data_IF_665921512614
#
_entry.id   IF_665921512614
#
_cell.length_a   1.000
_cell.length_b   1.000
_cell.length_c   1.000
_cell.angle_alpha   90.00
_cell.angle_beta   90.00
_cell.angle_gamma   90.00
#
_symmetry.space_group_name_H-M   'P 1'
#
loop_
_entity.id
_entity.type
_entity.pdbx_description
1 polymer ?
#
# COMPACT_ATOMS: atom_id res chain seq x y z
N UNK A 1 -4.22 -27.89 -17.97
CA UNK A 1 -3.10 -26.77 -17.52
C UNK A 1 -2.82 -26.68 -16.22
N UNK A 2 -1.45 -27.01 -16.18
CA UNK A 2 -0.59 -27.59 -14.62
C UNK A 2 -0.14 -26.21 -14.20
N UNK A 3 -0.59 -26.01 -13.17
CA UNK A 3 -0.62 -24.61 -12.51
C UNK A 3 0.90 -24.91 -12.02
N UNK A 4 1.72 -25.49 -11.67
CA UNK A 4 3.13 -25.71 -10.90
C UNK A 4 3.87 -25.46 -12.02
N UNK A 5 3.71 -25.32 -13.38
CA UNK A 5 4.33 -24.59 -14.58
C UNK A 5 4.05 -23.34 -14.91
N UNK A 6 3.13 -22.88 -14.72
CA UNK A 6 2.79 -21.25 -14.75
C UNK A 6 3.24 -20.28 -13.49
N UNK A 7 3.90 -20.94 -11.89
CA UNK A 7 4.35 -20.40 -11.08
C UNK A 7 6.16 -19.82 -11.43
N UNK A 8 6.40 -19.05 -11.56
CA UNK A 8 7.98 -18.17 -11.58
C UNK A 8 8.31 -17.88 -9.87
N UNK A 9 9.62 -17.88 -10.40
CA UNK A 9 9.86 -17.23 -8.94
C UNK A 9 10.04 -15.89 -8.32
N UNK A 10 9.03 -15.08 -9.03
CA UNK A 10 8.90 -13.99 -8.54
C UNK A 10 7.20 -14.37 -8.31
N UNK A 11 6.46 -15.02 -8.22
CA UNK A 11 5.13 -15.37 -8.07
C UNK A 11 5.11 -15.96 -6.74
N UNK A 12 6.26 -16.62 -6.18
CA UNK A 12 6.61 -16.88 -4.42
C UNK A 12 6.33 -15.79 -3.89
N UNK A 13 7.43 -14.84 -4.61
CA UNK A 13 7.08 -13.98 -3.82
C UNK A 13 6.28 -13.22 -3.19
N UNK A 14 5.29 -12.99 -4.22
CA UNK A 14 3.88 -12.96 -4.43
C UNK A 14 2.97 -13.57 -3.49
N UNK A 15 3.11 -14.69 -3.28
CA UNK A 15 2.42 -15.37 -2.26
C UNK A 15 2.47 -15.12 -1.16
N UNK A 16 3.95 -15.20 -0.95
CA UNK A 16 4.31 -14.39 0.36
C UNK A 16 4.18 -13.33 1.10
N UNK A 17 3.64 -12.63 0.09
CA UNK A 17 3.32 -10.85 0.16
C UNK A 17 1.46 -11.81 0.73
N UNK A 18 1.23 -12.10 -0.04
CA UNK A 18 0.02 -12.47 0.09
C UNK A 18 -0.30 -13.52 1.97
N UNK A 19 0.37 -14.00 2.26
CA UNK A 19 0.24 -14.67 3.24
C UNK A 19 0.70 -14.00 4.43
N UNK A 20 1.54 -13.16 4.28
CA UNK A 20 1.54 -11.86 5.32
C UNK A 20 0.50 -11.06 5.49
N UNK A 21 -0.60 -11.03 4.67
CA UNK A 21 -1.61 -9.95 4.59
C UNK A 21 -2.47 -11.02 5.36
N UNK A 22 -2.78 -12.73 5.00
CA UNK A 22 -3.26 -13.65 6.10
C UNK A 22 -2.86 -13.37 7.65
N UNK A 23 -1.59 -13.36 7.73
CA UNK A 23 -1.28 -13.43 9.16
C UNK A 23 -1.70 -12.10 9.75
N UNK A 24 -1.76 -10.98 9.05
CA UNK A 24 -2.01 -9.69 9.45
C UNK A 24 -3.24 -9.59 9.97
N UNK A 25 -4.26 -10.27 9.11
CA UNK A 25 -5.52 -10.47 9.75
C UNK A 25 -6.09 -11.13 10.33
N UNK A 26 -5.05 -12.08 10.86
CA UNK A 26 -5.32 -13.06 12.16
C UNK A 26 -4.94 -12.17 13.60
N UNK A 27 -3.54 -11.51 12.91
CA UNK A 27 -3.11 -10.78 14.29
C UNK A 27 -4.34 -9.64 14.64
N UNK A 28 -5.13 -9.15 13.74
CA UNK A 28 -6.61 -8.34 13.89
C UNK A 28 -7.57 -8.95 14.92
N UNK A 29 -7.72 -10.04 14.31
CA UNK A 29 -8.69 -11.17 15.00
C UNK A 29 -8.21 -11.19 16.50
N UNK A 30 -6.92 -10.82 17.36
CA UNK A 30 -6.76 -11.06 18.37
C UNK A 30 -6.56 -9.74 19.25
N UNK A 31 -6.71 -9.06 18.27
CA UNK A 31 -6.17 -7.33 18.69
C UNK A 31 -5.51 -6.89 18.76
N UNK A 32 -4.46 -7.46 17.94
CA UNK A 32 -2.68 -6.73 17.62
C UNK A 32 -2.97 -6.07 16.38
N UNK A 33 -3.78 -5.18 16.42
CA UNK A 33 -3.94 -3.87 15.64
C UNK A 33 -2.75 -3.36 14.96
N UNK A 34 -1.71 -3.33 16.24
CA UNK A 34 -0.42 -2.14 15.45
C UNK A 34 0.56 -3.23 14.80
N UNK A 35 0.81 -4.94 15.87
CA UNK A 35 1.25 -5.87 14.72
C UNK A 35 1.00 -5.97 13.48
N UNK A 36 -0.56 -6.26 13.38
CA UNK A 36 -0.69 -6.60 11.66
C UNK A 36 -0.50 -4.96 11.03
N UNK A 37 -0.60 -3.68 11.31
CA UNK A 37 0.40 -3.16 10.58
C UNK A 37 1.78 -2.60 10.19
N UNK A 38 2.49 -3.45 11.30
CA UNK A 38 3.92 -3.63 10.86
C UNK A 38 4.58 -4.57 10.17
N UNK A 39 3.38 -6.02 10.29
CA UNK A 39 3.57 -6.91 9.36
C UNK A 39 2.99 -6.57 7.88
N UNK A 40 2.33 -5.31 7.51
CA UNK A 40 1.97 -4.61 5.84
C UNK A 40 2.87 -3.78 5.57
N UNK A 41 3.53 -3.23 6.73
CA UNK A 41 5.13 -2.77 6.12
C UNK A 41 5.98 -3.26 5.65
N UNK A 42 6.01 -4.59 6.21
CA UNK A 42 7.01 -6.14 5.88
C UNK A 42 6.46 -6.51 4.73
N UNK A 43 5.08 -6.46 4.26
CA UNK A 43 4.94 -7.17 3.18
C UNK A 43 4.80 -5.97 2.02
N UNK A 44 4.95 -4.51 1.86
CA UNK A 44 5.64 -3.68 1.25
C UNK A 44 6.73 -4.03 0.55
N UNK A 45 7.35 -4.11 1.72
CA UNK A 45 8.77 -4.10 1.69
C UNK A 45 9.25 -5.77 0.48
N UNK A 46 8.58 -6.60 0.85
CA UNK A 46 8.39 -7.95 0.05
C UNK A 46 7.77 -7.66 -1.25
N UNK A 47 6.75 -7.14 -1.31
CA UNK A 47 6.25 -6.37 -2.75
C UNK A 47 7.14 -5.85 -3.82
N UNK A 48 7.86 -4.78 -2.92
CA UNK A 48 9.49 -3.92 -3.63
C UNK A 48 9.82 -4.90 -4.11
N UNK A 49 10.36 -6.23 -3.46
CA UNK A 49 11.44 -7.29 -4.04
C UNK A 49 11.26 -8.24 -4.62
N UNK A 50 9.28 -8.23 -4.90
CA UNK A 50 9.36 -8.44 -6.31
C UNK A 50 9.10 -7.68 -7.50
N UNK A 51 8.63 -6.68 -7.13
CA UNK A 51 8.66 -5.70 -8.49
C UNK A 51 10.07 -5.45 -8.69
N UNK A 52 11.17 -5.43 -8.34
CA UNK A 52 12.40 -5.66 -8.53
C UNK A 52 13.20 -7.12 -9.33
N UNK A 53 12.44 -8.07 -9.05
CA UNK A 53 12.86 -9.19 -9.56
C UNK A 53 12.38 -9.46 -10.83
N UNK A 54 11.06 -9.28 -11.07
CA UNK A 54 10.16 -8.74 -12.03
C UNK A 54 10.29 -7.82 -13.09
N UNK A 55 11.30 -7.20 -12.99
CA UNK A 55 11.77 -6.79 -13.71
C UNK A 55 13.18 -7.14 -14.48
N UNK A 56 13.66 -8.46 -14.09
CA UNK A 56 14.74 -9.17 -14.69
C UNK A 56 14.22 -10.48 -14.89
N UNK A 57 12.87 -11.25 -14.65
CA UNK A 57 12.43 -12.26 -15.26
C UNK A 57 10.91 -11.71 -15.44
N UNK A 58 10.91 -12.16 -16.64
CA UNK A 58 9.39 -11.85 -17.81
C UNK A 58 8.02 -12.12 -16.66
N UNK A 59 7.33 -11.65 -16.22
CA UNK A 59 5.71 -12.12 -15.74
C UNK A 59 5.32 -12.74 -16.75
N UNK A 60 4.37 -13.83 -16.15
CA UNK A 60 3.99 -13.36 -17.29
C UNK A 60 1.92 -13.48 -16.90
N UNK A 61 1.10 -13.33 -17.61
CA UNK A 61 0.06 -12.93 -17.07
C UNK A 61 -0.79 -13.62 -16.11
N UNK A 62 -0.20 -14.73 -15.57
CA UNK A 62 -1.04 -15.47 -14.12
C UNK A 62 -0.32 -14.56 -13.34
N UNK A 63 1.17 -14.31 -13.28
CA UNK A 63 1.43 -13.67 -11.99
C UNK A 63 1.17 -11.80 -12.08
N UNK A 64 0.94 -11.74 -12.77
CA UNK A 64 0.30 -10.63 -13.05
C UNK A 64 -0.89 -10.17 -12.48
N UNK A 65 -1.96 -11.57 -12.83
CA UNK A 65 -3.10 -11.16 -11.80
C UNK A 65 -3.00 -11.96 -10.40
N UNK A 66 -1.63 -12.68 -9.98
CA UNK A 66 -1.29 -13.41 -8.30
C UNK A 66 -1.30 -12.29 -7.84
N UNK A 67 -0.23 -11.49 -8.60
CA UNK A 67 -0.12 -9.74 -7.94
C UNK A 67 -1.06 -8.75 -7.47
N UNK A 68 -2.12 -8.78 -8.37
CA UNK A 68 -3.15 -7.97 -8.01
C UNK A 68 -3.86 -8.56 -6.87
N UNK A 69 -4.27 -9.83 -6.72
CA UNK A 69 -5.00 -10.73 -5.53
C UNK A 69 -4.13 -10.30 -3.87
N UNK A 70 -2.83 -10.52 -4.42
CA UNK A 70 -1.82 -10.36 -3.10
C UNK A 70 -1.48 -8.88 -2.57
N UNK A 71 -2.42 -7.95 -3.21
CA UNK A 71 -2.13 -6.54 -3.10
C UNK A 71 -4.03 -6.11 -2.46
N UNK A 72 -4.39 -7.10 -2.85
CA UNK A 72 -5.96 -6.61 -2.86
C UNK A 72 -5.97 -6.88 -1.59
N UNK A 73 -5.59 -8.12 -0.71
CA UNK A 73 -5.67 -8.79 0.55
C UNK A 73 -4.68 -8.19 1.52
N UNK A 74 -3.63 -7.79 0.78
CA UNK A 74 -2.16 -7.06 2.19
C UNK A 74 -2.48 -5.42 2.07
N UNK A 75 -3.00 -4.64 0.80
CA UNK A 75 -3.00 -3.59 0.87
C UNK A 75 -4.24 -2.88 0.62
N UNK A 76 -5.30 -3.84 0.21
CA UNK A 76 -6.77 -3.49 0.44
C UNK A 76 -7.36 -3.95 1.84
N UNK A 77 -7.76 -5.29 1.65
CA UNK A 77 -8.65 -5.99 2.95
C UNK A 77 -7.95 -5.58 4.25
N UNK A 78 -6.59 -5.70 4.24
CA UNK A 78 -6.38 -5.51 5.62
C UNK A 78 -6.41 -4.25 6.42
N UNK A 79 -5.49 -3.17 5.68
CA UNK A 79 -5.96 -1.57 6.23
C UNK A 79 -7.32 -1.54 6.24
N UNK A 80 -8.22 -2.08 5.26
CA UNK A 80 -9.76 -1.61 5.38
C UNK A 80 -10.44 -2.42 7.03
N UNK A 81 -9.70 -3.74 7.05
CA UNK A 81 -10.23 -4.62 8.18
C UNK A 81 -9.47 -3.20 9.55
N UNK A 82 -8.37 -3.38 9.53
CA UNK A 82 -8.07 -2.51 10.87
C UNK A 82 -8.46 -1.05 10.89
N UNK A 83 -9.20 -0.32 10.49
CA UNK A 83 -9.39 0.97 9.89
C UNK A 83 -11.23 0.29 10.81
N UNK A 84 -11.36 0.16 10.62
CA UNK A 84 -13.28 -0.41 10.69
C UNK A 84 -12.85 -0.93 12.33
N UNK A 85 -11.86 -1.58 12.73
CA UNK A 85 -11.96 -2.35 14.46
C UNK A 85 -11.42 -0.70 14.97
N UNK A 86 -10.80 -0.01 14.42
CA UNK A 86 -10.05 1.25 15.19
C UNK A 86 -11.43 2.41 15.05
N UNK A 87 -12.10 2.62 14.11
CA UNK A 87 -13.02 3.57 14.04
C UNK A 87 -14.33 3.65 14.86
N UNK A 88 -14.89 1.47 14.57
CA UNK A 88 -16.04 1.33 14.75
C UNK A 88 -16.95 1.57 15.79
N UNK A 89 -16.11 1.62 17.36
CA UNK A 89 -16.36 2.32 18.65
C UNK A 89 -17.10 3.65 18.95
N UNK A 90 -15.93 4.66 17.87
CA UNK A 90 -17.14 5.67 18.09
C UNK A 90 -17.52 5.60 16.99
N UNK A 91 -17.79 5.46 15.92
CA UNK A 91 -18.65 6.18 14.96
C UNK A 91 -18.81 4.42 13.71
N UNK A 92 -19.59 3.82 13.94
CA UNK A 92 -19.84 2.39 12.97
C UNK A 92 -20.39 2.50 11.80
N UNK A 93 -21.35 3.70 11.10
CA UNK A 93 -21.27 3.94 9.82
C UNK A 93 -20.22 4.48 9.13
N UNK A 94 -19.72 5.38 10.00
CA UNK A 94 -18.71 6.09 9.22
C UNK A 94 -17.13 5.14 8.97
N UNK A 95 -17.02 4.39 9.55
CA UNK A 95 -16.25 3.08 10.11
C UNK A 95 -16.45 2.28 8.80
N UNK A 96 -17.64 1.41 8.27
CA UNK A 96 -18.08 1.04 7.69
C UNK A 96 -18.09 1.52 6.27
N UNK A 97 -18.54 2.95 5.87
CA UNK A 97 -19.19 3.15 4.68
C UNK A 97 -17.62 3.26 4.42
N UNK A 98 -16.32 4.09 4.84
CA UNK A 98 -15.26 5.00 4.68
C UNK A 98 -13.75 3.60 4.53
N UNK A 99 -14.35 2.51 5.01
CA UNK A 99 -13.25 1.50 4.95
C UNK A 99 -13.61 0.36 3.71
N UNK A 100 -15.26 0.27 3.72
CA UNK A 100 -15.84 -0.55 2.23
C UNK A 100 -15.27 0.73 0.89
N UNK A 101 -15.31 2.21 1.06
CA UNK A 101 -15.17 2.58 0.41
C UNK A 101 -13.73 2.52 -0.14
N UNK A 102 -13.26 2.56 0.39
CA UNK A 102 -11.29 2.48 0.54
C UNK A 102 -11.02 0.93 0.18
N UNK A 103 -11.66 -0.17 0.28
CA UNK A 103 -11.76 -1.57 -0.44
C UNK A 103 -12.43 -1.96 -2.00
N UNK A 104 -13.03 -0.84 -2.12
CA UNK A 104 -13.81 -1.16 -3.04
C UNK A 104 -13.18 -0.23 -4.37
N UNK A 105 -12.55 1.17 -4.13
CA UNK A 105 -11.70 1.93 -4.67
C UNK A 105 -10.45 1.23 -5.08
N UNK A 106 -9.81 0.56 -4.12
CA UNK A 106 -8.35 -0.15 -4.40
C UNK A 106 -8.68 -0.95 -5.26
N UNK A 107 -9.79 -1.85 -5.40
CA UNK A 107 -10.35 -2.93 -6.36
C UNK A 107 -10.24 -2.44 -7.48
N UNK A 108 -10.85 -1.21 -8.10
CA UNK A 108 -11.39 -0.66 -9.30
C UNK A 108 -10.12 -0.29 -10.37
N UNK A 109 -9.29 0.44 -8.72
CA UNK A 109 -7.83 0.89 -9.43
C UNK A 109 -6.53 -0.39 -9.56
N UNK A 110 -7.47 -1.35 -9.26
CA UNK A 110 -6.02 -2.69 -9.55
C UNK A 110 -6.79 -3.09 -10.77
N UNK A 111 -7.96 -3.38 -11.36
CA UNK A 111 -9.07 -3.71 -12.44
C UNK A 111 -8.73 -2.72 -13.79
N UNK A 112 -8.92 -1.22 -13.29
CA UNK A 112 -8.15 -0.56 -13.92
C UNK A 112 -6.33 -0.59 -14.47
N UNK A 113 -5.64 -1.27 -13.84
CA UNK A 113 -4.37 -1.17 -13.98
C UNK A 113 -4.08 -2.75 -14.86
N UNK A 114 -4.49 -3.61 -14.38
CA UNK A 114 -4.27 -4.91 -15.54
C UNK A 114 -5.08 -5.01 -16.86
N UNK A 115 -6.13 -3.31 -16.95
CA UNK A 115 -6.84 -3.82 -18.46
C UNK A 115 -5.88 -2.62 -19.10
N UNK A 116 -5.37 -1.54 -18.51
CA UNK A 116 -4.60 -0.66 -18.97
C UNK A 116 -3.24 -1.03 -19.89
N UNK A 117 -2.92 -0.98 -21.05
CA UNK A 117 -1.54 -0.99 -21.41
C UNK A 117 -0.67 -0.07 -21.36
N UNK A 118 0.68 -0.84 -20.87
CA UNK A 118 2.10 -0.15 -21.06
C UNK A 118 2.06 1.54 -21.15
N UNK A 119 1.91 2.03 -19.52
CA UNK A 119 1.69 3.61 -19.17
C UNK A 119 3.06 3.31 -18.59
N UNK A 120 4.37 4.96 -19.05
CA UNK A 120 5.41 5.03 -17.75
C UNK A 120 4.87 5.21 -16.42
N UNK A 121 3.90 5.71 -16.47
CA UNK A 121 3.50 6.60 -15.03
C UNK A 121 2.46 5.57 -14.99
N UNK A 122 2.27 5.41 -13.21
CA UNK A 122 0.40 4.72 -13.10
C UNK A 122 -0.68 6.31 -12.87
N UNK A 123 -1.41 5.73 -13.11
CA UNK A 123 -2.68 6.59 -13.45
C UNK A 123 -3.85 6.46 -11.95
N UNK A 124 -3.53 7.26 -10.78
CA UNK A 124 -4.22 7.01 -9.63
C UNK A 124 -3.25 7.07 -8.83
N UNK A 125 -3.34 6.68 -7.50
CA UNK A 125 -2.66 6.55 -6.60
C UNK A 125 -2.34 4.77 -6.00
N UNK A 126 -1.27 4.20 -6.15
CA UNK A 126 -1.33 2.81 -6.12
C UNK A 126 -1.82 2.09 -4.64
N UNK A 127 -2.23 1.42 -4.64
CA UNK A 127 -2.62 0.83 -3.85
C UNK A 127 -1.82 -0.08 -2.70
N UNK A 128 -0.71 -0.51 -2.89
CA UNK A 128 0.70 -0.24 -2.30
C UNK A 128 0.91 0.95 -1.06
N UNK A 129 1.14 2.38 -2.18
CA UNK A 129 1.17 3.35 -1.66
C UNK A 129 -0.43 3.72 -0.34
N UNK A 130 -0.66 3.84 -0.79
CA UNK A 130 -2.47 3.71 0.25
C UNK A 130 -2.22 2.83 0.97
N UNK A 131 -1.97 1.40 1.16
CA UNK A 131 -1.86 0.63 2.24
C UNK A 131 -0.98 0.88 3.35
N UNK A 132 0.46 1.55 2.71
CA UNK A 132 1.56 1.76 3.49
C UNK A 132 1.13 3.00 4.46
N UNK A 133 0.61 4.17 3.41
CA UNK A 133 0.04 5.32 4.35
C UNK A 133 -1.11 4.89 5.94
N UNK A 134 -1.71 4.21 5.54
CA UNK A 134 -2.73 3.77 6.47
C UNK A 134 -1.90 2.84 7.93
N UNK A 135 -1.35 1.75 7.20
CA UNK A 135 -0.45 0.90 8.25
C UNK A 135 0.55 2.13 8.98
N UNK A 136 1.14 3.03 8.54
CA UNK A 136 2.07 4.52 9.40
C UNK A 136 1.13 4.83 10.05
N UNK A 137 -0.36 5.55 9.18
CA UNK A 137 -0.93 6.19 10.67
C UNK A 137 -1.72 5.43 11.56
N UNK A 138 -1.66 3.82 11.45
CA UNK A 138 -2.51 3.03 12.70
C UNK A 138 -0.82 2.84 14.05
N UNK A 139 0.12 2.39 12.95
CA UNK A 139 1.25 2.77 14.31
C UNK A 139 1.59 3.50 15.24
N UNK A 140 1.61 4.71 14.49
CA UNK A 140 1.56 6.20 15.23
C UNK A 140 0.10 6.53 16.07
N UNK A 141 -0.68 5.59 16.15
CA UNK A 141 -2.05 5.89 16.64
C UNK A 141 -2.92 6.54 16.74
N UNK A 142 -2.71 7.16 15.53
CA UNK A 142 -3.36 8.25 14.74
C UNK A 142 -4.89 8.32 14.91
N UNK A 143 -5.43 9.22 15.34
CA UNK A 143 -6.74 9.33 16.18
C UNK A 143 -7.76 8.85 14.82
N UNK A 144 -9.07 8.48 15.71
CA UNK A 144 -9.87 7.95 14.61
C UNK A 144 -10.72 8.53 13.37
N UNK A 145 -10.84 9.78 13.72
CA UNK A 145 -11.16 10.97 12.91
C UNK A 145 -10.73 11.07 11.73
N UNK A 146 -9.18 11.38 12.17
CA UNK A 146 -7.94 11.30 11.48
C UNK A 146 -8.05 10.03 9.98
N UNK A 147 -7.99 8.68 10.96
CA UNK A 147 -7.89 7.58 10.19
C UNK A 147 -9.59 7.42 9.31
N UNK A 148 -10.45 8.26 9.82
CA UNK A 148 -11.37 8.19 8.51
C UNK A 148 -11.33 9.24 7.48
N UNK A 149 -10.58 10.53 8.03
CA UNK A 149 -10.48 11.40 6.70
C UNK A 149 -9.28 10.86 5.96
N UNK A 150 -8.57 10.29 6.25
CA UNK A 150 -7.58 9.27 5.64
C UNK A 150 -8.23 8.16 4.68
N UNK A 151 -9.37 7.16 5.19
CA UNK A 151 -9.57 6.48 3.99
C UNK A 151 -10.61 7.10 3.28
N UNK A 152 -10.80 8.37 3.42
CA UNK A 152 -11.83 9.02 2.32
C UNK A 152 -11.05 9.66 1.08
N UNK A 153 -9.78 10.27 1.60
CA UNK A 153 -8.69 10.88 0.80
C UNK A 153 -8.00 9.89 -0.24
N UNK A 154 -7.90 8.99 0.32
CA UNK A 154 -6.76 7.78 -0.48
C UNK A 154 -8.14 7.22 -1.58
N UNK A 155 -8.90 6.51 -0.76
CA UNK A 155 -10.10 6.06 -2.06
C UNK A 155 -10.55 7.24 -3.13
N UNK A 156 -10.59 8.64 -3.07
CA UNK A 156 -10.59 9.19 -4.33
C UNK A 156 -9.07 9.27 -5.02
N UNK A 157 -8.02 9.72 -4.22
CA UNK A 157 -6.98 9.67 -5.02
C UNK A 157 -6.58 8.39 -5.59
N UNK A 158 -7.08 7.11 -5.25
CA UNK A 158 -7.09 5.85 -5.75
C UNK A 158 -7.73 5.89 -7.28
N UNK A 159 -9.29 6.05 -7.21
CA UNK A 159 -10.18 6.52 -8.31
C UNK A 159 -9.69 7.77 -9.49
N UNK A 160 -8.72 8.39 -8.89
CA UNK A 160 -7.98 10.06 -9.93
C UNK A 160 -7.69 9.20 -11.08
N UNK A 161 -7.73 10.48 -11.88
CA UNK A 161 -6.33 9.92 -13.11
C UNK A 161 -5.21 11.13 -13.61
N UNK A 162 -4.91 11.11 -11.83
CA UNK A 162 -3.44 11.97 -11.27
C UNK A 162 -2.72 10.90 -11.77
N UNK A 163 -1.35 10.99 -12.70
CA UNK A 163 -0.13 10.57 -13.11
C UNK A 163 0.77 10.37 -11.61
N UNK A 164 1.13 9.45 -11.54
CA UNK A 164 2.05 9.10 -10.56
C UNK A 164 3.54 9.01 -10.75
N UNK A 165 4.46 9.18 -10.57
CA UNK A 165 5.63 8.98 -11.44
C UNK A 165 6.11 7.58 -10.52
N UNK A 166 6.63 6.59 -11.43
CA UNK A 166 7.06 5.46 -10.77
C UNK A 166 8.71 5.62 -10.56
N UNK A 167 9.46 5.06 -9.25
CA UNK A 167 10.25 5.31 -8.59
C UNK A 167 11.34 4.65 -9.32
N UNK A 168 12.20 4.47 -10.31
CA UNK A 168 12.83 3.80 -11.38
C UNK A 168 14.59 3.85 -10.62
N UNK A 169 14.89 4.83 -10.23
CA UNK A 169 16.30 5.12 -9.41
C UNK A 169 16.33 3.82 -8.60
N UNK A 170 17.21 3.15 -8.82
CA UNK A 170 17.74 1.95 -7.45
C UNK A 170 18.18 2.79 -6.50
N UNK A 171 19.06 3.67 -6.27
CA UNK A 171 19.67 4.09 -5.49
C UNK A 171 18.61 4.64 -4.48
N UNK A 172 17.82 5.25 -4.81
CA UNK A 172 16.72 6.05 -4.41
C UNK A 172 15.60 5.25 -3.89
N UNK A 173 15.12 3.46 -4.50
CA UNK A 173 14.88 2.48 -4.13
C UNK A 173 15.48 1.97 -2.69
N UNK A 174 16.79 1.75 -2.53
CA UNK A 174 17.63 1.25 -1.46
C UNK A 174 17.25 1.84 -0.46
N UNK A 175 17.82 3.04 -1.06
CA UNK A 175 17.47 4.17 0.52
C UNK A 175 16.36 4.53 1.44
N UNK A 176 15.49 4.33 0.09
CA UNK A 176 13.82 4.19 0.84
C UNK A 176 13.75 3.22 1.62
N UNK A 177 13.77 2.14 0.81
CA UNK A 177 14.12 0.67 1.75
C UNK A 177 14.64 -0.02 3.13
N UNK A 178 15.82 0.71 3.33
CA UNK A 178 16.63 1.15 4.46
C UNK A 178 16.09 2.35 5.53
N UNK A 179 15.28 2.78 5.05
CA UNK A 179 14.18 4.15 5.94
C UNK A 179 13.17 3.27 6.97
N UNK A 180 12.58 2.16 5.80
CA UNK A 180 11.40 1.38 6.16
C UNK A 180 11.76 -0.03 6.85
N UNK A 181 12.75 -0.31 6.77
CA UNK A 181 13.52 -1.55 7.72
C UNK A 181 14.02 -1.13 9.17
N UNK A 182 14.72 0.04 9.09
CA UNK A 182 15.45 0.64 10.44
C UNK A 182 13.69 0.95 11.15
N UNK A 183 13.02 1.80 10.49
CA UNK A 183 11.75 2.13 11.04
C UNK A 183 10.67 1.51 12.06
N UNK A 184 10.91 -0.26 11.07
CA UNK A 184 9.88 -1.41 11.28
C UNK A 184 11.26 -2.07 12.56
N UNK A 185 12.54 -2.23 12.43
CA UNK A 185 13.16 -2.69 13.51
C UNK A 185 12.90 -1.86 14.20
N UNK A 186 13.41 -0.90 14.70
CA UNK A 186 12.89 0.22 16.04
C UNK A 186 11.74 0.27 16.17
N UNK A 187 11.02 0.31 15.83
CA UNK A 187 9.19 0.02 16.38
C UNK A 187 9.25 -1.18 16.67
N UNK A 188 9.58 -2.40 16.76
CA UNK A 188 9.04 -3.79 16.98
C UNK A 188 10.06 -4.02 18.35
N UNK A 189 10.97 -3.44 18.67
CA UNK A 189 12.50 -3.65 19.74
C UNK A 189 11.61 -2.71 20.86
N UNK A 190 11.47 -1.39 20.18
CA UNK A 190 11.40 0.05 21.59
C UNK A 190 10.03 0.27 21.69
N UNK A 191 9.07 0.06 20.13
CA UNK A 191 7.94 0.06 20.64
C UNK A 191 7.84 2.02 20.54
N UNK A 192 8.49 2.99 19.74
CA UNK A 192 8.57 4.32 19.28
C UNK A 192 8.06 4.52 18.33
N UNK A 193 6.88 4.58 18.69
CA UNK A 193 5.87 5.42 17.72
C UNK A 193 6.85 6.35 16.98
N UNK A 194 7.01 7.29 16.98
CA UNK A 194 7.93 8.67 16.56
C UNK A 194 8.86 8.16 15.44
N UNK A 195 9.46 6.62 15.48
CA UNK A 195 9.84 6.46 14.68
C UNK A 195 9.51 6.19 12.70
N UNK A 196 8.32 6.25 12.92
CA UNK A 196 7.60 5.86 11.47
C UNK A 196 6.61 7.39 11.02
N UNK A 197 7.04 8.22 12.16
CA UNK A 197 6.46 9.48 11.42
C UNK A 197 7.81 9.81 10.12
N UNK A 198 8.93 9.63 9.81
CA UNK A 198 9.96 9.80 8.88
C UNK A 198 9.43 8.78 7.47
N UNK A 199 9.18 7.82 7.69
CA UNK A 199 8.66 7.33 6.47
C UNK A 199 6.67 7.63 6.05
N UNK A 200 6.49 7.83 7.29
CA UNK A 200 4.92 8.38 6.93
C UNK A 200 5.15 9.83 5.92
N UNK A 201 6.17 10.43 6.53
CA UNK A 201 6.23 11.79 5.84
C UNK A 201 6.71 12.12 4.40
N UNK A 202 7.78 10.58 3.91
CA UNK A 202 7.85 10.11 2.85
C UNK A 202 6.90 9.88 1.33
N UNK A 203 5.89 8.86 2.44
CA UNK A 203 5.06 8.72 1.57
C UNK A 203 3.95 9.67 1.54
N UNK A 204 3.75 10.37 2.73
CA UNK A 204 2.67 11.62 2.11
C UNK A 204 3.27 12.47 1.15
N UNK A 205 4.69 12.91 0.99
CA UNK A 205 5.25 13.69 0.30
C UNK A 205 5.13 13.04 -1.42
N UNK A 206 4.87 11.79 -1.61
CA UNK A 206 4.69 10.59 -2.95
C UNK A 206 3.24 10.73 -3.48
N UNK A 207 2.36 10.95 -2.21
CA UNK A 207 1.17 10.86 -2.36
C UNK A 207 0.75 12.17 -3.16
N UNK A 208 0.81 13.31 -2.51
CA UNK A 208 1.28 15.13 -3.15
C UNK A 208 1.80 15.36 -4.26
N UNK A 209 2.82 14.34 -4.64
CA UNK A 209 3.67 14.41 -5.63
C UNK A 209 3.00 14.89 -7.39
N UNK A 210 1.54 14.09 -7.42
CA UNK A 210 0.77 15.22 -8.68
C UNK A 210 0.16 16.52 -8.81
N UNK A 211 0.40 16.68 -7.32
CA UNK A 211 -0.26 18.23 -7.40
C UNK A 211 0.92 19.15 -7.19
N UNK A 212 2.14 18.65 -7.12
CA UNK A 212 3.34 19.41 -7.33
C UNK A 212 3.60 19.30 -9.24
N UNK A 213 3.33 18.27 -9.51
CA UNK A 213 3.80 18.57 -11.52
C UNK A 213 2.35 19.17 -11.40
N UNK A 214 1.05 19.86 -11.29
CA UNK A 214 0.64 20.65 -11.46
C UNK A 214 0.60 22.22 -11.69
N UNK A 215 1.35 21.84 -10.45
CA UNK A 215 1.47 23.75 -10.35
C UNK A 215 3.11 23.70 -11.13
N UNK A 216 3.99 23.08 -11.13
CA UNK A 216 5.28 23.13 -11.85
C UNK A 216 4.59 23.44 -13.41
N UNK A 217 3.84 22.75 -14.36
CA UNK A 217 3.26 23.14 -15.48
C UNK A 217 2.54 24.33 -15.37
N UNK A 218 2.06 24.61 -14.43
CA UNK A 218 0.88 26.34 -14.47
C UNK A 218 2.01 27.28 -14.45
N UNK A 219 2.91 27.31 -13.47
CA UNK A 219 4.35 28.11 -13.09
C UNK A 219 4.84 28.57 -14.60
N UNK A 220 5.59 27.31 -15.39
CA UNK A 220 5.87 27.34 -16.44
C UNK A 220 5.62 27.96 -17.80
N UNK A 221 4.04 28.28 -17.63
CA UNK A 221 3.30 28.58 -18.87
C UNK A 221 2.52 30.33 -18.64
N UNK A 222 3.25 30.84 -17.48
CA UNK A 222 3.33 32.28 -17.51
C UNK A 222 4.86 32.92 -17.21
#
# INVERSE_FOLDING_TARGET
MNILKLIKLPDLVTIVNALLGFVALLMISRGEISSAAITILFAALVDGLDGVLARNIEQGIFGVNLDSFADMISFGVVPAVAGYMLINEAHPYIASGFTAAYLTCGMLRLARFNISSKRKDFIGLPITGSGICMALLITIQAEPWVLACFYLILSALMLSTASYPKIKDRKILISIGIVFIFSIVIYSIQNIRLINLIPLMMVTCYILSPLLYKVKYAIRLR
#
